data_IF_239217703154
#
_entry.id   IF_239217703154
#
_cell.length_a   1.000
_cell.length_b   1.000
_cell.length_c   1.000
_cell.angle_alpha   90.00
_cell.angle_beta   90.00
_cell.angle_gamma   90.00
#
_symmetry.space_group_name_H-M   'P 1'
#
loop_
_entity.id
_entity.type
_entity.pdbx_description
1 polymer ?
#
# COMPACT_ATOMS: atom_id res chain seq x y z
N UNK A 1 1.98 15.76 49.32
CA UNK A 1 2.88 15.18 48.57
C UNK A 1 1.53 15.02 47.48
N UNK A 2 1.53 15.20 45.83
CA UNK A 2 0.78 15.08 44.84
C UNK A 2 1.59 13.55 44.01
N UNK A 3 0.15 12.83 43.80
CA UNK A 3 0.78 11.73 43.86
C UNK A 3 0.54 11.38 42.39
N UNK A 4 1.29 12.16 41.19
CA UNK A 4 0.85 11.60 39.62
C UNK A 4 0.39 10.82 39.16
N UNK A 5 -0.78 10.18 39.30
CA UNK A 5 -1.28 8.93 38.75
C UNK A 5 -1.09 8.90 37.34
N UNK A 6 -0.17 8.50 36.54
CA UNK A 6 0.51 8.78 35.36
C UNK A 6 -1.32 7.66 34.49
N UNK A 7 -2.33 7.97 34.48
CA UNK A 7 -3.48 7.27 33.28
C UNK A 7 -2.58 7.03 32.06
N UNK A 8 -1.89 5.27 32.24
CA UNK A 8 -1.83 4.88 30.96
C UNK A 8 -2.68 4.27 30.25
N UNK A 9 -3.33 5.42 30.03
CA UNK A 9 -4.22 4.97 28.29
C UNK A 9 -3.71 3.97 27.47
N UNK A 10 -3.98 2.97 27.58
CA UNK A 10 -3.62 1.88 27.11
C UNK A 10 -3.76 2.13 25.59
N UNK A 11 -2.29 2.62 25.07
CA UNK A 11 -2.32 2.95 23.19
C UNK A 11 -2.07 1.81 22.41
N UNK A 12 -3.83 1.91 21.54
CA UNK A 12 -3.68 0.08 21.16
C UNK A 12 -2.51 0.83 20.04
N UNK A 13 -1.90 -0.38 19.59
CA UNK A 13 -0.07 -0.35 18.95
C UNK A 13 -1.38 0.56 17.35
N UNK A 14 -1.05 1.37 17.09
CA UNK A 14 -0.86 2.03 15.64
C UNK A 14 -0.40 1.14 14.64
N UNK A 15 -0.70 0.41 13.66
CA UNK A 15 -0.24 -0.49 12.88
C UNK A 15 0.75 0.28 12.32
N UNK A 16 2.02 -0.30 12.36
CA UNK A 16 3.34 0.52 11.73
C UNK A 16 3.16 -0.25 10.64
N UNK A 17 3.69 0.98 9.34
CA UNK A 17 4.09 0.85 8.28
C UNK A 17 4.80 -0.20 7.97
N UNK A 18 4.55 -1.26 7.17
CA UNK A 18 6.11 -2.11 6.99
C UNK A 18 6.82 -1.95 6.97
N UNK A 19 8.13 -2.43 7.03
CA UNK A 19 9.50 -1.64 6.57
C UNK A 19 9.73 -1.89 5.12
N UNK A 20 10.59 -1.12 4.79
CA UNK A 20 11.02 -1.01 3.37
C UNK A 20 11.15 -2.10 2.35
N UNK A 21 12.09 -2.37 2.78
CA UNK A 21 12.84 -3.35 2.48
C UNK A 21 12.03 -5.21 2.02
N UNK A 22 11.02 -5.03 3.42
CA UNK A 22 10.33 -6.12 3.38
C UNK A 22 8.79 -6.14 2.02
N UNK A 23 8.69 -4.53 1.83
CA UNK A 23 8.06 -4.15 0.77
C UNK A 23 8.47 -4.30 -0.72
N UNK A 24 9.33 -4.31 -0.41
CA UNK A 24 10.54 -4.53 -2.05
C UNK A 24 10.57 -5.83 -2.57
N UNK A 25 10.99 -6.79 -1.42
CA UNK A 25 11.20 -8.42 -1.37
C UNK A 25 9.59 -8.83 -1.71
N UNK A 26 8.40 -8.21 -1.13
CA UNK A 26 7.25 -8.91 -1.31
C UNK A 26 6.49 -8.40 -2.69
N UNK A 27 7.02 -7.40 -3.35
CA UNK A 27 6.63 -6.63 -4.66
C UNK A 27 7.59 -7.83 -5.86
N UNK A 28 8.67 -7.83 -4.94
CA UNK A 28 9.74 -8.54 -6.31
C UNK A 28 8.54 -10.43 -6.24
N UNK A 29 9.01 -11.18 -5.28
CA UNK A 29 8.18 -12.62 -5.50
C UNK A 29 6.46 -12.47 -6.01
N UNK A 30 5.87 -11.16 -5.36
CA UNK A 30 4.29 -11.36 -6.13
C UNK A 30 4.54 -11.24 -7.47
N UNK A 31 5.29 -10.04 -7.99
CA UNK A 31 5.73 -9.44 -9.22
C UNK A 31 5.83 -10.69 -10.33
N UNK A 32 6.96 -11.23 -9.89
CA UNK A 32 7.28 -12.26 -10.17
C UNK A 32 6.60 -13.73 -10.75
N UNK A 33 6.01 -14.15 -9.46
CA UNK A 33 4.88 -15.47 -9.30
C UNK A 33 3.76 -14.78 -10.37
N UNK A 34 3.38 -13.31 -10.01
CA UNK A 34 1.98 -13.21 -10.60
C UNK A 34 2.20 -13.42 -12.56
N UNK A 35 3.57 -12.72 -13.12
CA UNK A 35 3.81 -13.13 -14.75
C UNK A 35 4.01 -14.23 -14.70
N UNK A 36 4.85 -15.17 -13.78
CA UNK A 36 4.80 -16.33 -14.18
C UNK A 36 3.58 -17.46 -14.68
N UNK A 37 2.51 -16.91 -13.48
CA UNK A 37 1.16 -17.86 -13.51
C UNK A 37 0.53 -17.16 -15.01
N UNK A 38 0.37 -15.50 -15.22
CA UNK A 38 -0.05 -14.86 -16.25
C UNK A 38 0.53 -15.68 -17.84
N UNK A 39 1.78 -15.65 -17.83
CA UNK A 39 2.37 -16.45 -18.92
C UNK A 39 1.98 -17.75 -19.16
N UNK A 40 1.94 -18.27 -17.99
CA UNK A 40 1.62 -20.06 -18.08
C UNK A 40 0.00 -19.94 -18.71
N UNK A 41 -1.09 -19.06 -18.12
CA UNK A 41 -2.23 -19.42 -18.29
C UNK A 41 -3.04 -18.36 -19.57
N UNK A 42 -2.33 -17.57 -19.86
CA UNK A 42 -2.43 -16.21 -20.87
C UNK A 42 -1.67 -16.64 -22.23
N UNK A 43 0.07 -16.89 -21.91
CA UNK A 43 0.70 -16.71 -22.37
C UNK A 43 0.88 -15.24 -22.89
N UNK A 44 2.60 -15.04 -23.41
CA UNK A 44 3.17 -13.73 -23.35
C UNK A 44 2.77 -12.94 -24.48
N UNK A 45 1.40 -13.02 -25.24
CA UNK A 45 0.59 -12.23 -26.40
C UNK A 45 0.08 -11.17 -25.85
N UNK A 46 -0.19 -11.26 -24.53
CA UNK A 46 -1.10 -10.17 -24.32
C UNK A 46 -0.52 -9.13 -22.97
N UNK A 47 0.73 -8.39 -22.97
CA UNK A 47 1.09 -7.91 -21.77
C UNK A 47 0.67 -6.45 -21.38
N UNK A 48 -0.24 -6.02 -22.20
CA UNK A 48 -1.57 -4.83 -21.09
C UNK A 48 -2.13 -6.18 -19.97
N UNK A 49 -2.38 -7.19 -19.99
CA UNK A 49 -3.20 -7.84 -18.64
C UNK A 49 -2.47 -7.96 -17.75
N UNK A 50 -0.98 -8.43 -18.03
CA UNK A 50 0.16 -8.36 -17.31
C UNK A 50 0.47 -6.95 -16.68
N UNK A 51 0.64 -5.65 -17.12
CA UNK A 51 0.44 -4.76 -16.59
C UNK A 51 -0.86 -4.35 -15.68
N UNK A 52 -2.18 -4.45 -15.90
CA UNK A 52 -3.07 -4.16 -15.24
C UNK A 52 -2.99 -5.14 -14.10
N UNK A 53 -2.62 -6.41 -14.23
CA UNK A 53 -2.03 -6.99 -12.77
C UNK A 53 -1.43 -6.69 -11.65
N UNK A 54 0.03 -6.73 -12.45
CA UNK A 54 1.05 -5.87 -11.98
C UNK A 54 0.78 -4.56 -11.26
N UNK A 55 0.15 -3.78 -11.71
CA UNK A 55 -0.84 -2.27 -11.27
C UNK A 55 -1.46 -2.72 -9.82
N UNK A 56 -2.21 -3.38 -10.40
CA UNK A 56 -3.13 -4.23 -8.96
C UNK A 56 -2.38 -4.37 -7.60
N UNK A 57 -1.32 -5.45 -8.23
CA UNK A 57 -0.59 -5.74 -7.19
C UNK A 57 0.56 -4.61 -6.48
N UNK A 58 1.19 -3.19 -7.24
CA UNK A 58 1.61 -2.24 -6.52
C UNK A 58 0.91 -1.66 -5.83
N UNK A 59 -0.77 -1.47 -6.38
CA UNK A 59 -1.75 -0.52 -5.90
C UNK A 59 -1.83 -0.88 -4.62
N UNK A 60 -2.18 -2.54 -4.08
CA UNK A 60 -1.99 -3.00 -2.81
C UNK A 60 -1.39 -2.94 -2.48
N UNK A 61 0.05 -3.12 -2.60
CA UNK A 61 1.50 -3.08 -1.57
C UNK A 61 1.18 -1.38 -1.54
N UNK A 62 1.04 -0.27 -1.65
CA UNK A 62 1.16 1.08 -1.41
C UNK A 62 0.10 0.80 -0.45
N UNK A 63 -0.75 -0.16 -0.24
CA UNK A 63 -1.82 0.13 1.08
C UNK A 63 -0.98 0.21 2.18
N UNK A 64 0.13 -0.53 2.57
CA UNK A 64 0.80 -0.72 3.44
C UNK A 64 2.09 -0.13 3.41
N UNK A 65 2.80 0.34 2.61
CA UNK A 65 4.09 0.93 2.37
C UNK A 65 3.98 2.43 2.62
N UNK A 66 5.09 2.67 3.19
CA UNK A 66 5.75 3.84 3.18
C UNK A 66 5.76 4.54 1.72
N UNK A 67 5.38 5.95 1.56
CA UNK A 67 5.64 6.89 -0.06
C UNK A 67 7.19 6.72 -0.72
N UNK A 68 7.83 6.94 0.19
CA UNK A 68 9.22 6.46 0.21
C UNK A 68 9.58 5.25 -0.77
N UNK A 69 9.04 3.69 -0.51
CA UNK A 69 8.93 2.38 -1.26
C UNK A 69 7.93 2.82 -2.25
N UNK A 70 7.49 3.48 -2.81
CA UNK A 70 6.90 3.64 -3.83
C UNK A 70 7.54 3.25 -5.16
N UNK A 71 8.72 4.21 -5.47
CA UNK A 71 9.60 4.25 -6.76
C UNK A 71 9.99 2.59 -6.98
N UNK A 72 10.45 2.25 -5.79
CA UNK A 72 11.34 1.28 -5.75
C UNK A 72 10.27 -0.26 -6.40
N UNK A 73 9.16 0.08 -5.86
CA UNK A 73 8.33 -0.88 -6.50
C UNK A 73 7.54 -1.11 -7.71
N UNK A 74 7.44 0.23 -8.03
CA UNK A 74 7.14 0.78 -9.48
C UNK A 74 7.91 0.35 -10.21
N UNK A 75 9.30 0.38 -10.26
CA UNK A 75 10.58 -0.03 -10.64
C UNK A 75 10.99 -1.27 -10.79
N UNK A 76 10.62 -2.73 -9.66
CA UNK A 76 10.60 -3.65 -9.45
C UNK A 76 9.71 -4.30 -10.02
N UNK A 77 7.97 -3.69 -10.15
CA UNK A 77 7.29 -4.16 -11.53
C UNK A 77 7.70 -3.51 -12.73
N UNK A 78 7.74 -2.88 -12.97
CA UNK A 78 8.37 -2.80 -14.28
C UNK A 78 9.80 -3.32 -15.20
N UNK A 79 10.50 -3.75 -13.85
CA UNK A 79 11.83 -4.52 -14.54
C UNK A 79 11.41 -5.98 -14.57
N UNK A 80 10.12 -6.74 -13.73
CA UNK A 80 9.67 -8.31 -14.50
C UNK A 80 8.58 -8.23 -15.57
N UNK A 81 7.99 -6.71 -15.43
CA UNK A 81 6.87 -6.97 -16.43
C UNK A 81 7.79 -6.56 -17.87
N UNK A 82 8.72 -6.10 -18.40
CA UNK A 82 9.68 -5.66 -19.74
C UNK A 82 10.61 -7.25 -19.32
N UNK A 83 11.04 -7.89 -18.17
CA UNK A 83 12.19 -8.46 -18.84
C UNK A 83 11.33 -10.11 -18.77
N UNK A 84 10.27 -10.36 -17.97
CA UNK A 84 9.40 -11.74 -18.27
C UNK A 84 8.20 -11.84 -18.95
N UNK A 85 7.22 -10.46 -19.14
CA UNK A 85 6.30 -10.65 -19.65
C UNK A 85 6.41 -10.44 -21.21
N UNK A 86 7.29 -9.63 -21.71
CA UNK A 86 7.60 -9.59 -23.13
C UNK A 86 8.44 -10.05 -23.57
N UNK A 87 8.59 -10.70 -24.80
CA UNK A 87 9.35 -11.62 -25.86
C UNK A 87 10.40 -10.28 -26.08
N UNK A 88 11.69 -11.28 -26.29
CA UNK A 88 12.40 -12.41 -25.61
C UNK A 88 12.51 -12.30 -24.46
N UNK A 89 12.22 -13.63 -23.36
CA UNK A 89 12.55 -13.17 -22.01
C UNK A 89 13.41 -13.25 -21.52
N UNK A 90 13.77 -12.41 -20.47
CA UNK A 90 15.10 -12.56 -19.63
C UNK A 90 16.09 -11.42 -20.22
N UNK A 91 15.56 -10.25 -21.40
CA UNK A 91 15.93 -9.24 -21.93
C UNK A 91 15.71 -7.46 -21.54
N UNK A 92 16.24 -6.91 -21.12
CA UNK A 92 15.69 -5.52 -20.55
C UNK A 92 15.70 -4.51 -21.91
N UNK A 93 14.63 -4.32 -22.46
CA UNK A 93 15.10 -3.43 -23.38
C UNK A 93 14.29 -2.20 -23.03
N UNK A 94 14.34 -1.10 -23.93
CA UNK A 94 13.87 -0.16 -23.41
C UNK A 94 13.04 0.37 -24.43
N UNK A 95 12.04 0.80 -24.79
CA UNK A 95 11.24 1.07 -25.97
C UNK A 95 10.23 2.64 -25.62
N UNK A 96 11.02 3.32 -25.15
CA UNK A 96 11.03 4.56 -25.27
C UNK A 96 9.63 5.15 -24.54
N UNK A 97 8.67 5.42 -25.64
CA UNK A 97 7.55 6.00 -24.67
C UNK A 97 6.46 5.25 -24.24
N UNK A 98 6.45 3.47 -24.48
CA UNK A 98 5.97 2.77 -23.97
C UNK A 98 6.09 2.37 -22.56
N UNK A 99 7.63 1.91 -22.36
CA UNK A 99 8.16 1.90 -20.91
C UNK A 99 7.56 3.24 -20.36
N UNK A 100 8.02 3.94 -20.45
CA UNK A 100 7.73 5.32 -19.67
C UNK A 100 6.22 5.48 -19.37
N UNK A 101 5.30 5.18 -20.15
CA UNK A 101 3.84 4.93 -19.79
C UNK A 101 3.99 4.01 -18.95
N UNK A 102 4.05 2.68 -19.32
CA UNK A 102 4.22 1.44 -18.29
C UNK A 102 4.27 1.66 -16.94
N UNK A 103 5.82 2.00 -16.70
CA UNK A 103 6.41 2.83 -15.49
C UNK A 103 5.60 3.87 -14.96
N UNK A 104 5.10 4.85 -15.31
CA UNK A 104 3.40 5.74 -14.71
C UNK A 104 2.61 5.51 -14.17
N UNK A 105 2.66 4.31 -15.87
CA UNK A 105 1.33 3.52 -14.43
C UNK A 105 1.21 2.99 -13.09
N UNK A 106 2.68 2.37 -13.19
CA UNK A 106 3.00 1.60 -12.01
C UNK A 106 3.23 2.31 -11.08
N UNK A 107 3.61 3.44 -11.04
CA UNK A 107 4.04 4.72 -10.30
C UNK A 107 2.80 5.25 -9.74
N UNK A 108 1.86 5.34 -10.48
CA UNK A 108 -0.09 6.13 -9.94
C UNK A 108 -0.20 5.51 -9.74
N UNK A 109 -0.12 4.13 -9.64
CA UNK A 109 -1.03 2.66 -8.87
C UNK A 109 -0.43 2.28 -7.97
N UNK A 110 1.06 2.78 -7.21
CA UNK A 110 1.57 2.46 -6.00
C UNK A 110 1.03 3.60 -5.65
N UNK A 111 1.27 5.15 -5.63
CA UNK A 111 1.21 5.99 -5.26
C UNK A 111 -0.34 6.14 -4.64
N UNK A 112 -1.55 5.93 -5.33
CA UNK A 112 -3.08 5.67 -5.52
C UNK A 112 -3.15 4.86 -4.32
N UNK A 113 -2.68 3.66 -4.32
CA UNK A 113 -2.50 3.03 -2.90
C UNK A 113 -2.35 3.68 -1.79
N UNK A 114 -1.01 4.15 -1.06
CA UNK A 114 -0.32 4.50 -0.61
C UNK A 114 -1.14 6.01 -0.31
N UNK A 115 -1.91 7.05 -0.84
CA UNK A 115 -2.84 7.90 -0.65
C UNK A 115 -4.34 7.57 0.01
N UNK A 116 -4.78 5.95 -0.57
CA UNK A 116 -5.78 5.53 0.09
C UNK A 116 -5.84 4.99 1.10
N UNK A 117 -4.53 4.47 1.55
CA UNK A 117 -4.39 4.14 3.13
C UNK A 117 -4.43 5.10 3.96
N UNK A 118 -3.48 6.30 3.67
CA UNK A 118 -3.28 7.55 4.45
C UNK A 118 -4.54 8.27 4.54
N UNK A 119 -5.62 8.25 3.25
CA UNK A 119 -7.00 9.05 3.86
C UNK A 119 -8.21 8.09 4.63
N UNK A 120 -7.62 6.77 4.57
CA UNK A 120 -8.40 5.43 5.62
C UNK A 120 -8.14 6.19 6.82
N UNK A 121 -6.59 6.16 6.82
CA UNK A 121 -6.21 5.90 8.78
C UNK A 121 -6.49 7.56 9.30
N UNK A 122 -6.40 8.44 8.16
CA UNK A 122 -6.86 10.22 8.91
C UNK A 122 -8.61 9.91 9.56
N UNK A 123 -9.43 9.44 8.19
CA UNK A 123 -10.53 9.34 8.46
C UNK A 123 -11.05 8.52 9.94
N UNK A 124 -10.26 7.57 10.09
CA UNK A 124 -10.59 6.60 11.12
C UNK A 124 -9.64 7.43 12.29
N UNK A 125 -8.79 8.16 11.98
CA UNK A 125 -8.23 9.00 13.67
C UNK A 125 -9.38 9.81 14.25
N UNK A 126 -10.26 10.61 12.99
CA UNK A 126 -11.10 11.54 12.84
C UNK A 126 -12.48 11.34 13.79
N UNK A 127 -13.00 10.11 13.45
CA UNK A 127 -14.22 9.42 14.18
C UNK A 127 -13.54 8.83 15.41
N UNK A 128 -12.30 8.71 15.69
CA UNK A 128 -12.19 8.29 17.06
C UNK A 128 -12.52 9.31 18.33
N UNK A 129 -11.76 10.56 17.98
CA UNK A 129 -11.94 11.69 18.38
C UNK A 129 -13.28 12.49 18.58
N UNK A 130 -14.09 12.04 17.09
CA UNK A 130 -15.35 12.80 17.83
C UNK A 130 -16.00 11.67 18.77
N UNK A 131 -15.85 10.27 18.38
CA UNK A 131 -17.10 9.66 19.22
C UNK A 131 -16.26 9.56 21.36
N UNK A 132 -15.03 10.42 20.94
CA UNK A 132 -14.18 10.23 22.83
C UNK A 132 -14.63 11.78 23.09
N UNK A 133 -14.94 12.95 22.52
CA UNK A 133 -16.06 14.33 22.11
C UNK A 133 -17.45 14.11 22.99
N UNK A 134 -17.67 13.46 21.91
CA UNK A 134 -19.44 12.78 22.25
C UNK A 134 -19.96 12.09 23.52
N UNK A 135 -18.82 10.91 24.03
CA UNK A 135 -18.83 10.13 25.59
C UNK A 135 -18.88 11.40 26.57
N UNK A 136 -17.53 12.52 26.51
CA UNK A 136 -17.29 13.04 27.04
C UNK A 136 -18.51 14.13 27.56
N UNK A 137 -19.08 14.28 26.65
CA UNK A 137 -20.23 15.45 26.61
C UNK A 137 -21.41 15.30 27.40
N UNK A 138 -22.11 14.18 27.50
CA UNK A 138 -23.06 13.61 27.91
C UNK A 138 -23.29 13.20 29.77
N UNK A 139 -23.97 14.23 30.18
CA UNK A 139 -23.91 14.59 31.57
C UNK A 139 -24.76 13.79 32.43
N UNK A 140 -25.01 12.54 31.97
CA UNK A 140 -26.06 10.97 33.09
C UNK A 140 -25.07 10.80 33.40
N UNK A 141 -24.03 11.40 34.72
CA UNK A 141 -23.65 10.78 35.72
C UNK A 141 -24.07 11.98 36.77
N UNK A 142 -24.67 12.64 37.10
CA UNK A 142 -24.89 13.27 38.33
C UNK A 142 -25.44 12.35 39.27
N UNK A 143 -24.87 11.96 40.01
CA UNK A 143 -25.60 11.04 41.20
C UNK A 143 -26.37 11.86 42.33
N UNK A 144 -27.67 11.59 42.44
CA UNK A 144 -28.57 12.06 43.07
C UNK A 144 -27.92 12.03 44.72
N UNK A 145 -27.55 12.88 44.55
CA UNK A 145 -26.95 13.08 46.84
C UNK A 145 -28.70 13.59 47.17
N UNK A 146 -28.59 12.04 47.78
CA UNK A 146 -29.77 12.49 48.52
C UNK A 146 -29.69 12.17 49.96
#
# INVERSE_FOLDING_TARGET
>A
MIEWVSLRQGTRPVPQPLATPLVWATACVGALTLVTVHNMLVGSDRPGLALAALSLLAGLLGLGARFTAAPGTALLCWLTLNGFAIPPAGTLTWTGHRDTFWLTCLCAATLVGTAVARIGHARAAYRRVASAVTTATDPEDEPDIV
#
